data_IF_999812324974
#
_entry.id   IF_999812324974
#
_cell.length_a   1.000
_cell.length_b   1.000
_cell.length_c   1.000
_cell.angle_alpha   90.00
_cell.angle_beta   90.00
_cell.angle_gamma   90.00
#
_symmetry.space_group_name_H-M   'P 1'
#
loop_
_entity.id
_entity.type
_entity.pdbx_description
1 polymer ?
#
# COMPACT_ATOMS: atom_id res chain seq x y z
N UNK A 1 -16.04 14.58 -61.12
CA UNK A 1 -16.79 15.10 -59.96
C UNK A 1 -16.70 16.39 -60.26
N UNK A 2 -18.35 16.44 -59.79
CA UNK A 2 -18.62 17.64 -60.20
C UNK A 2 -18.44 18.76 -59.16
N UNK A 3 -18.60 20.38 -59.33
CA UNK A 3 -18.25 21.23 -58.02
C UNK A 3 -18.82 20.88 -56.76
N UNK A 4 -20.28 20.78 -57.33
CA UNK A 4 -21.56 20.20 -56.11
C UNK A 4 -20.68 18.88 -55.30
N UNK A 5 -20.45 17.96 -55.63
CA UNK A 5 -20.04 16.44 -55.02
C UNK A 5 -18.71 16.87 -54.35
N UNK A 6 -17.61 17.79 -54.99
CA UNK A 6 -16.34 18.76 -54.07
C UNK A 6 -16.81 18.84 -52.99
N UNK A 7 -17.80 20.06 -52.95
CA UNK A 7 -18.52 20.77 -51.73
C UNK A 7 -19.13 20.28 -50.65
N UNK A 8 -19.54 19.05 -50.96
CA UNK A 8 -20.00 17.89 -50.06
C UNK A 8 -19.36 17.37 -49.39
N UNK A 9 -17.78 16.97 -49.67
CA UNK A 9 -16.58 16.24 -49.41
C UNK A 9 -16.21 17.04 -48.71
N UNK A 10 -15.93 18.47 -49.09
CA UNK A 10 -15.23 19.18 -48.08
C UNK A 10 -16.00 19.50 -46.83
N UNK A 11 -16.76 20.14 -46.79
CA UNK A 11 -17.80 19.62 -45.87
C UNK A 11 -17.92 18.81 -44.65
N UNK A 12 -18.17 17.69 -45.22
CA UNK A 12 -17.86 16.82 -43.96
C UNK A 12 -16.64 16.07 -43.60
N UNK A 13 -15.42 16.67 -44.33
CA UNK A 13 -14.09 16.70 -43.80
C UNK A 13 -14.19 17.75 -43.08
N UNK A 14 -14.52 18.88 -42.73
CA UNK A 14 -14.40 19.92 -41.99
C UNK A 14 -15.62 20.01 -40.54
N UNK A 15 -16.66 18.75 -40.79
CA UNK A 15 -17.62 18.32 -39.50
C UNK A 15 -16.58 17.16 -38.89
N UNK A 16 -16.25 16.01 -39.46
CA UNK A 16 -15.19 15.28 -39.06
C UNK A 16 -13.96 16.08 -38.34
N UNK A 17 -13.05 16.65 -39.02
CA UNK A 17 -12.23 17.43 -38.40
C UNK A 17 -12.59 18.40 -36.85
N UNK A 18 -13.29 18.59 -36.90
CA UNK A 18 -14.36 19.59 -35.79
C UNK A 18 -14.36 18.33 -34.77
N UNK A 19 -15.71 17.37 -35.11
CA UNK A 19 -15.59 16.00 -34.33
C UNK A 19 -14.06 15.41 -33.44
N UNK A 20 -13.15 15.11 -34.15
CA UNK A 20 -12.09 14.66 -33.99
C UNK A 20 -11.34 16.03 -32.48
N UNK A 21 -11.32 17.16 -32.26
CA UNK A 21 -10.66 18.04 -31.98
C UNK A 21 -11.96 18.44 -30.93
N UNK A 22 -12.91 17.63 -30.73
CA UNK A 22 -13.94 18.04 -30.02
C UNK A 22 -13.84 16.69 -28.88
N UNK A 23 -13.65 15.71 -29.56
CA UNK A 23 -13.63 14.34 -29.19
C UNK A 23 -11.84 14.28 -28.19
N UNK A 24 -11.06 14.65 -28.63
CA UNK A 24 -9.60 14.82 -28.50
C UNK A 24 -9.50 15.55 -27.17
N UNK A 25 -10.46 16.67 -27.08
CA UNK A 25 -10.57 17.72 -25.94
C UNK A 25 -11.29 16.93 -25.31
N UNK A 26 -12.16 16.27 -25.25
CA UNK A 26 -12.94 15.34 -24.05
C UNK A 26 -12.41 14.24 -22.96
N UNK A 27 -11.26 13.48 -24.02
CA UNK A 27 -10.02 12.63 -23.47
C UNK A 27 -9.46 13.25 -22.79
N UNK A 28 -8.86 14.02 -23.08
CA UNK A 28 -8.38 15.19 -21.70
C UNK A 28 -8.88 15.36 -20.79
N UNK A 29 -9.50 16.05 -20.94
CA UNK A 29 -10.65 16.59 -19.83
C UNK A 29 -11.09 15.24 -18.93
N UNK A 30 -11.53 13.84 -19.60
CA UNK A 30 -11.72 13.06 -18.86
C UNK A 30 -10.36 12.24 -18.26
N UNK A 31 -9.39 12.11 -18.95
CA UNK A 31 -8.02 11.90 -18.59
C UNK A 31 -7.33 12.47 -17.12
N UNK A 32 -7.90 14.23 -17.14
CA UNK A 32 -7.45 14.85 -15.79
C UNK A 32 -8.26 14.55 -14.81
N UNK A 33 -9.89 14.28 -15.11
CA UNK A 33 -10.61 14.33 -14.09
C UNK A 33 -9.98 12.91 -13.20
N UNK A 34 -10.06 11.89 -14.18
CA UNK A 34 -9.94 10.63 -13.76
C UNK A 34 -8.17 10.68 -12.88
N UNK A 35 -7.49 11.26 -12.75
CA UNK A 35 -6.23 11.61 -12.10
C UNK A 35 -6.32 12.25 -10.75
N UNK A 36 -7.38 13.36 -11.19
CA UNK A 36 -7.47 13.84 -9.68
C UNK A 36 -8.85 13.33 -8.66
N UNK A 37 -9.97 11.90 -9.17
CA UNK A 37 -10.35 10.96 -8.41
C UNK A 37 -9.17 9.89 -8.04
N UNK A 38 -8.44 9.77 -8.74
CA UNK A 38 -7.43 8.26 -8.18
C UNK A 38 -6.75 8.89 -7.30
N UNK A 39 -6.02 10.40 -7.54
CA UNK A 39 -5.22 10.41 -6.59
C UNK A 39 -5.64 11.16 -4.87
N UNK A 40 -7.11 11.33 -4.97
CA UNK A 40 -8.12 11.53 -3.73
C UNK A 40 -8.29 10.24 -3.47
N UNK A 41 -8.67 9.28 -4.18
CA UNK A 41 -8.69 7.81 -3.69
C UNK A 41 -7.62 7.38 -3.04
N UNK A 42 -6.64 7.44 -3.58
CA UNK A 42 -5.16 7.04 -2.80
C UNK A 42 -4.73 7.46 -1.37
N UNK A 43 -5.10 9.13 -1.75
CA UNK A 43 -4.76 9.86 -0.43
C UNK A 43 -5.64 9.20 1.09
N UNK A 44 -7.20 8.61 0.46
CA UNK A 44 -8.10 8.45 1.68
C UNK A 44 -8.18 7.01 2.03
N UNK A 45 -7.12 6.20 0.82
CA UNK A 45 -7.08 5.10 1.51
C UNK A 45 -5.90 4.66 2.44
N UNK A 46 -4.34 6.15 1.67
CA UNK A 46 -3.65 5.90 3.17
C UNK A 46 -4.16 6.17 4.55
N UNK A 47 -4.72 7.13 4.51
CA UNK A 47 -5.56 7.56 5.95
C UNK A 47 -6.00 6.44 6.27
N UNK A 48 -6.88 5.94 6.04
CA UNK A 48 -7.60 4.58 6.18
C UNK A 48 -6.70 4.03 7.12
N UNK A 49 -5.48 3.37 6.11
CA UNK A 49 -4.78 2.37 6.84
C UNK A 49 -4.26 2.83 7.83
N UNK A 50 -3.82 3.98 8.08
CA UNK A 50 -3.40 5.01 9.27
C UNK A 50 -4.18 5.09 10.28
N UNK A 51 -5.40 5.51 10.44
CA UNK A 51 -6.79 5.24 11.30
C UNK A 51 -6.82 3.66 11.49
N UNK A 52 -6.84 2.76 10.81
CA UNK A 52 -6.83 1.63 11.68
C UNK A 52 -5.64 0.97 11.94
N UNK A 53 -4.52 1.47 11.69
CA UNK A 53 -3.28 0.97 12.77
C UNK A 53 -3.45 1.76 14.08
N UNK A 54 -3.93 3.28 13.93
CA UNK A 54 -4.52 3.92 15.68
C UNK A 54 -5.17 2.97 16.51
N UNK A 55 -6.02 2.78 15.64
CA UNK A 55 -7.37 1.66 16.35
C UNK A 55 -6.83 0.53 16.99
N UNK A 56 -5.67 -0.29 15.89
CA UNK A 56 -5.82 -1.53 16.44
C UNK A 56 -5.29 -2.41 17.45
N UNK A 57 -5.62 -3.25 18.21
CA UNK A 57 -5.38 -3.23 19.56
C UNK A 57 -4.01 -3.70 20.15
N UNK A 58 -2.96 -4.29 19.01
CA UNK A 58 -1.88 -4.12 19.30
C UNK A 58 -0.88 -2.83 19.83
N UNK A 59 -1.46 -1.51 19.35
CA UNK A 59 -0.86 -0.52 19.96
C UNK A 59 -1.94 -0.41 21.42
N UNK A 60 -2.38 -0.59 21.75
CA UNK A 60 -3.67 -0.42 23.28
C UNK A 60 -3.09 -1.42 24.05
N UNK A 61 -2.43 -2.31 23.43
CA UNK A 61 -1.79 -3.47 25.03
C UNK A 61 -0.41 -2.93 25.61
N UNK A 62 -0.48 -3.28 26.65
CA UNK A 62 0.60 -2.63 27.42
C UNK A 62 1.98 -3.24 27.27
N UNK A 63 3.08 -2.39 27.28
CA UNK A 63 4.57 -3.05 26.68
C UNK A 63 4.50 -4.62 27.71
N UNK A 64 4.58 -4.59 28.87
CA UNK A 64 4.44 -5.95 29.24
C UNK A 64 4.22 -7.57 29.06
N UNK A 65 2.57 -7.09 28.44
CA UNK A 65 1.84 -7.55 27.92
C UNK A 65 2.19 -8.08 26.57
N UNK A 66 2.60 -7.25 25.80
CA UNK A 66 3.62 -7.26 24.37
C UNK A 66 4.37 -7.85 24.53
N UNK A 67 5.73 -7.82 25.38
CA UNK A 67 6.68 -8.35 26.29
C UNK A 67 6.81 -10.10 26.03
N UNK A 68 5.73 -10.63 27.00
CA UNK A 68 5.58 -11.87 27.06
C UNK A 68 4.87 -12.16 25.95
N UNK A 69 4.11 -11.91 24.66
CA UNK A 69 4.17 -12.31 23.54
C UNK A 69 5.06 -12.44 22.84
N UNK A 70 6.15 -11.90 22.71
CA UNK A 70 7.59 -11.59 22.09
C UNK A 70 8.22 -12.59 23.12
N UNK A 71 8.06 -12.61 23.98
CA UNK A 71 8.84 -14.25 24.79
C UNK A 71 8.28 -15.18 24.28
N UNK A 72 7.25 -15.18 24.37
CA UNK A 72 6.67 -16.40 23.83
C UNK A 72 6.80 -16.97 22.24
N UNK A 73 6.67 -16.04 21.42
CA UNK A 73 7.04 -16.21 19.49
C UNK A 73 8.57 -16.68 19.67
N UNK A 74 9.55 -16.00 20.29
CA UNK A 74 10.77 -15.84 20.51
C UNK A 74 10.77 -17.35 21.53
N UNK A 75 10.51 -17.69 22.22
CA UNK A 75 10.71 -19.24 22.59
C UNK A 75 10.30 -20.30 22.24
N UNK A 76 8.77 -20.49 21.23
CA UNK A 76 8.21 -21.60 20.65
C UNK A 76 9.29 -21.85 19.36
N UNK A 77 10.10 -20.55 18.68
CA UNK A 77 10.72 -21.28 18.18
C UNK A 77 12.42 -21.97 18.37
N UNK A 78 12.37 -21.89 19.40
CA UNK A 78 13.38 -22.72 19.54
C UNK A 78 13.47 -24.43 19.46
N UNK A 79 11.97 -25.12 19.78
CA UNK A 79 11.56 -26.27 20.65
C UNK A 79 10.91 -27.02 18.98
N UNK A 80 10.43 -26.22 18.19
CA UNK A 80 10.07 -26.84 16.82
C UNK A 80 10.77 -26.94 15.53
N UNK A 81 10.59 -28.45 15.26
CA UNK A 81 11.17 -29.16 14.17
C UNK A 81 10.39 -28.11 12.42
N UNK A 82 10.42 -26.90 12.72
CA UNK A 82 10.02 -26.14 11.66
C UNK A 82 11.18 -26.15 10.77
N UNK A 83 11.63 -27.30 9.87
CA UNK A 83 12.47 -27.68 9.11
C UNK A 83 12.38 -26.55 7.84
N UNK A 84 11.06 -25.81 7.61
CA UNK A 84 10.80 -25.05 6.40
C UNK A 84 10.55 -23.39 6.52
N UNK A 85 10.77 -22.59 7.53
CA UNK A 85 10.66 -21.44 7.67
C UNK A 85 11.85 -20.70 8.03
N UNK A 86 12.78 -20.68 6.76
CA UNK A 86 13.87 -19.92 7.08
C UNK A 86 14.22 -19.24 8.32
N UNK A 87 15.68 -19.45 8.47
CA UNK A 87 16.07 -19.06 9.59
C UNK A 87 15.75 -17.13 9.72
N UNK A 88 14.92 -16.82 10.03
CA UNK A 88 14.46 -15.55 10.63
C UNK A 88 14.56 -15.47 11.79
N UNK A 89 15.10 -14.96 12.71
CA UNK A 89 15.60 -14.56 13.91
C UNK A 89 14.03 -14.14 14.56
N UNK A 90 13.58 -14.43 15.44
CA UNK A 90 11.54 -13.86 15.26
C UNK A 90 11.71 -12.46 16.21
N UNK A 91 13.24 -12.65 17.14
CA UNK A 91 13.77 -11.04 17.63
C UNK A 91 13.62 -10.04 16.46
N UNK A 92 13.76 -10.28 14.91
CA UNK A 92 14.44 -9.36 13.90
C UNK A 92 13.07 -9.10 13.52
N UNK A 93 11.91 -10.34 13.26
CA UNK A 93 11.13 -9.98 12.44
C UNK A 93 10.33 -8.83 13.46
N UNK A 94 10.15 -9.45 14.87
CA UNK A 94 9.64 -7.96 15.37
C UNK A 94 10.11 -7.21 15.45
N UNK A 95 11.35 -6.45 15.38
CA UNK A 95 12.00 -5.07 15.23
C UNK A 95 11.44 -4.51 13.43
N UNK A 96 10.61 -5.44 13.02
CA UNK A 96 10.38 -4.44 11.72
C UNK A 96 8.72 -4.22 11.86
N UNK A 97 8.04 -4.24 12.40
CA UNK A 97 6.84 -4.40 13.04
C UNK A 97 6.28 -2.87 13.14
N UNK A 98 6.83 -1.91 14.26
CA UNK A 98 6.29 -0.90 14.70
C UNK A 98 7.96 -0.28 15.66
N UNK A 99 7.54 1.05 15.57
CA UNK A 99 8.57 1.75 16.60
C UNK A 99 8.75 1.43 17.92
N UNK A 100 7.07 1.13 18.41
CA UNK A 100 6.71 0.68 19.91
C UNK A 100 7.40 -0.91 20.02
N UNK A 101 7.07 -1.46 18.92
CA UNK A 101 7.70 -3.15 18.85
C UNK A 101 9.49 -3.05 19.25
N UNK A 102 9.92 -2.53 18.35
CA UNK A 102 11.46 -2.44 18.27
C UNK A 102 11.93 -1.83 19.44
N UNK A 103 10.77 -0.79 20.18
CA UNK A 103 11.33 0.03 21.64
C UNK A 103 11.09 -1.71 22.37
N UNK A 104 10.40 -1.82 22.89
CA UNK A 104 10.16 -3.22 23.54
C UNK A 104 11.21 -4.48 23.12
N UNK A 105 11.28 -4.69 22.29
CA UNK A 105 12.57 -6.02 21.73
C UNK A 105 13.92 -5.20 22.05
N UNK A 106 14.04 -3.87 21.59
CA UNK A 106 15.53 -3.03 22.57
C UNK A 106 15.64 -3.70 24.09
N UNK A 107 14.54 -2.73 24.86
CA UNK A 107 14.47 -2.92 26.08
C UNK A 107 14.79 -4.50 26.71
N UNK A 108 14.41 -5.55 25.89
CA UNK A 108 14.40 -6.80 26.35
C UNK A 108 15.55 -7.73 26.54
N UNK A 109 17.07 -7.74 26.74
CA UNK A 109 18.03 -8.50 26.05
C UNK A 109 17.22 -9.86 26.01
N UNK A 110 16.32 -10.60 27.06
CA UNK A 110 16.08 -11.57 27.53
C UNK A 110 15.62 -12.54 26.02
N UNK A 111 14.67 -11.34 24.97
CA UNK A 111 14.26 -11.89 23.49
C UNK A 111 15.74 -12.33 22.66
N UNK A 112 16.98 -11.73 23.19
CA UNK A 112 17.95 -11.94 22.44
C UNK A 112 19.00 -13.10 22.97
N UNK A 113 18.89 -13.17 24.47
CA UNK A 113 19.40 -14.36 25.05
C UNK A 113 19.21 -15.76 24.11
N UNK A 114 18.18 -16.08 23.93
CA UNK A 114 17.89 -17.65 23.31
C UNK A 114 18.84 -17.46 21.84
N UNK A 115 20.06 -17.31 21.43
CA UNK A 115 20.98 -17.37 20.20
C UNK A 115 21.59 -18.34 21.30
N UNK A 116 21.52 -19.87 21.05
CA UNK A 116 22.35 -20.95 20.82
C UNK A 116 22.68 -20.71 20.15
N UNK A 117 24.42 -20.66 19.64
CA UNK A 117 25.22 -20.72 19.00
C UNK A 117 25.35 -22.26 18.44
#
# INVERSE_FOLDING_TARGET
LSSSEHSLVTKLIDEVKEDVTRYKREIDRLKNTYANVKQQQETLETYLSDLRCIVAPIRRLPSEVLGEIFGFVCGMMSGSNLSKVKRSLPAVSLLQVCSKWRKIVNTMPSLWSRFTL
#
